data_IF_488531453093
#
_entry.id   IF_488531453093
#
_cell.length_a   1.000
_cell.length_b   1.000
_cell.length_c   1.000
_cell.angle_alpha   90.00
_cell.angle_beta   90.00
_cell.angle_gamma   90.00
#
_symmetry.space_group_name_H-M   'P 1'
#
loop_
_entity.id
_entity.type
_entity.pdbx_description
1 polymer ?
#
# COMPACT_ATOMS: atom_id res chain seq x y z
N UNK A 1 8.34 -7.10 2.50
CA UNK A 1 7.97 -5.88 3.12
C UNK A 1 6.95 -5.41 3.71
N UNK A 2 6.53 -5.03 4.93
CA UNK A 2 5.44 -4.80 5.36
C UNK A 2 5.11 -3.74 6.26
N UNK A 3 4.04 -2.69 5.84
CA UNK A 3 4.16 -1.28 6.77
C UNK A 3 3.92 -1.53 8.44
N UNK A 4 4.48 -0.69 9.33
CA UNK A 4 4.18 -0.75 10.61
C UNK A 4 2.99 0.45 10.70
N UNK A 5 1.60 0.00 11.07
CA UNK A 5 0.47 1.10 11.51
C UNK A 5 0.57 2.42 12.04
N UNK A 6 -0.42 2.87 11.80
CA UNK A 6 -0.05 4.11 12.88
C UNK A 6 0.02 3.30 14.28
N UNK A 7 0.19 4.05 15.13
CA UNK A 7 0.46 3.86 16.88
C UNK A 7 1.17 2.27 17.30
N UNK A 8 1.36 1.65 16.30
CA UNK A 8 2.02 0.19 15.90
C UNK A 8 3.54 -0.07 16.92
N UNK A 9 4.65 1.47 16.56
CA UNK A 9 6.18 1.86 17.07
C UNK A 9 6.35 3.37 17.66
N UNK A 10 5.07 3.69 18.04
CA UNK A 10 5.06 4.89 18.45
C UNK A 10 5.04 4.68 20.46
N UNK A 11 4.96 3.74 20.98
CA UNK A 11 4.50 3.72 21.98
C UNK A 11 6.07 3.26 23.07
N UNK A 12 6.44 2.27 22.68
CA UNK A 12 7.94 1.36 23.38
C UNK A 12 8.40 0.94 22.54
N UNK A 13 9.64 0.30 22.98
CA UNK A 13 10.60 -0.14 22.26
C UNK A 13 10.28 -0.95 21.71
N UNK A 14 10.08 -2.10 23.15
CA UNK A 14 9.53 -3.82 23.27
C UNK A 14 7.95 -3.48 22.28
N UNK A 15 6.93 -2.96 22.57
CA UNK A 15 5.84 -2.97 22.01
C UNK A 15 6.15 -3.05 20.14
N UNK A 16 6.69 -1.74 20.28
CA UNK A 16 7.00 -1.33 18.28
C UNK A 16 8.10 -3.51 18.13
N UNK A 17 8.99 -3.52 18.67
CA UNK A 17 9.76 -5.13 18.34
C UNK A 17 8.82 -6.42 18.46
N UNK A 18 7.51 -6.25 18.97
CA UNK A 18 7.02 -7.51 19.26
C UNK A 18 5.92 -7.28 17.89
N UNK A 19 5.32 -6.05 17.74
CA UNK A 19 5.13 -5.90 16.71
C UNK A 19 5.38 -5.97 15.08
N UNK A 20 6.42 -5.26 15.39
CA UNK A 20 7.29 -5.96 14.00
C UNK A 20 7.48 -7.49 13.87
N UNK A 21 8.07 -7.81 14.98
CA UNK A 21 8.43 -9.69 14.91
C UNK A 21 6.89 -10.28 14.40
N UNK A 22 6.06 -9.87 14.80
CA UNK A 22 4.89 -10.52 14.16
C UNK A 22 4.43 -10.29 12.76
N UNK A 23 5.11 -9.57 12.07
CA UNK A 23 4.73 -9.03 10.36
C UNK A 23 5.71 -10.18 10.21
N UNK A 24 7.42 -10.60 10.80
CA UNK A 24 8.42 -11.16 10.22
C UNK A 24 7.55 -12.35 10.27
N UNK A 25 6.96 -13.08 11.17
CA UNK A 25 6.38 -14.26 11.45
C UNK A 25 5.83 -14.78 10.16
N UNK A 26 4.75 -13.83 9.92
CA UNK A 26 3.63 -13.67 8.59
C UNK A 26 4.54 -13.64 7.23
N UNK A 27 6.13 -14.14 7.08
CA UNK A 27 6.46 -13.89 5.63
C UNK A 27 7.08 -12.20 5.26
N UNK A 28 6.81 -11.38 6.10
CA UNK A 28 7.49 -9.96 5.78
C UNK A 28 8.87 -10.51 6.03
N UNK A 29 9.50 -10.08 5.00
CA UNK A 29 11.22 -9.70 4.94
C UNK A 29 11.71 -8.79 5.75
N UNK A 30 11.10 -7.79 6.06
CA UNK A 30 11.18 -6.71 6.46
C UNK A 30 10.15 -5.85 6.94
N UNK A 31 10.66 -4.45 7.24
CA UNK A 31 8.89 -3.36 8.57
C UNK A 31 9.47 -1.87 7.45
N UNK A 32 8.28 -0.86 7.25
CA UNK A 32 8.36 0.23 7.02
C UNK A 32 7.87 1.47 8.29
N UNK A 33 8.41 2.26 8.75
CA UNK A 33 8.25 3.14 9.23
C UNK A 33 8.70 4.71 9.14
N UNK A 34 7.12 5.00 9.38
CA UNK A 34 6.87 6.59 8.91
C UNK A 34 7.79 7.73 10.07
N UNK A 35 8.26 8.48 9.86
CA UNK A 35 9.38 9.49 10.78
C UNK A 35 11.16 9.91 10.31
N UNK A 36 11.32 10.81 10.87
CA UNK A 36 12.69 11.11 11.01
C UNK A 36 13.55 11.15 11.73
N UNK A 37 14.13 11.73 12.36
CA UNK A 37 15.16 11.75 13.39
C UNK A 37 14.35 11.07 14.71
N UNK A 38 13.16 11.20 15.21
CA UNK A 38 12.29 10.88 15.78
C UNK A 38 12.00 9.34 16.29
N UNK A 39 12.28 8.96 15.47
CA UNK A 39 12.43 7.35 14.83
C UNK A 39 13.39 6.60 15.30
N UNK A 40 15.08 7.68 15.20
CA UNK A 40 16.15 6.74 15.48
C UNK A 40 16.25 5.46 16.34
N UNK A 41 15.88 5.80 17.24
CA UNK A 41 16.11 4.79 18.72
C UNK A 41 15.10 4.02 18.33
N UNK A 42 13.59 4.26 17.80
CA UNK A 42 13.06 2.69 17.08
C UNK A 42 13.74 2.23 16.25
N UNK A 43 14.04 2.79 15.42
CA UNK A 43 14.99 1.98 14.24
C UNK A 43 16.03 1.30 14.97
N UNK A 44 17.17 1.41 15.50
CA UNK A 44 18.19 1.53 16.23
C UNK A 44 17.48 -0.36 17.19
N UNK A 45 16.72 -0.04 18.28
CA UNK A 45 15.30 -1.03 18.75
C UNK A 45 15.00 -2.35 17.51
N UNK A 46 14.59 -2.23 16.40
CA UNK A 46 14.56 -2.68 15.90
C UNK A 46 15.54 -3.92 15.15
N UNK A 47 16.60 -3.04 14.60
CA UNK A 47 17.92 -3.48 13.91
C UNK A 47 18.64 -4.58 14.59
N UNK A 48 18.73 -3.86 16.06
CA UNK A 48 19.16 -4.72 16.92
C UNK A 48 18.80 -5.71 17.38
N UNK A 49 17.51 -6.30 17.11
CA UNK A 49 16.69 -7.65 17.29
C UNK A 49 16.59 -8.05 15.98
N UNK A 50 17.77 -7.86 14.66
CA UNK A 50 17.67 -8.45 13.50
C UNK A 50 16.47 -8.18 12.44
N UNK A 51 16.06 -7.43 12.88
CA UNK A 51 14.50 -6.93 11.85
C UNK A 51 15.25 -5.84 10.78
N UNK A 52 15.08 -6.64 9.43
CA UNK A 52 15.42 -5.41 8.35
C UNK A 52 14.36 -3.91 8.49
N UNK A 53 15.10 -2.48 8.81
CA UNK A 53 14.03 -1.74 9.08
C UNK A 53 14.21 -0.99 7.56
N UNK A 54 13.23 -0.29 6.45
CA UNK A 54 12.73 1.15 5.73
C UNK A 54 12.49 2.31 6.57
N UNK A 55 13.38 2.96 6.47
CA UNK A 55 12.69 4.51 6.97
C UNK A 55 11.82 5.60 5.67
N UNK A 56 10.79 6.09 6.03
CA UNK A 56 10.09 6.98 5.20
C UNK A 56 9.76 7.98 6.19
N UNK A 57 10.29 9.01 4.86
CA UNK A 57 10.68 10.50 5.01
C UNK A 57 9.55 11.37 3.64
N UNK A 58 9.00 12.41 3.78
CA UNK A 58 8.51 13.72 3.31
C UNK A 58 7.05 13.14 3.96
N UNK A 59 6.06 13.40 3.09
CA UNK A 59 4.76 13.21 3.42
C UNK A 59 4.46 11.90 3.90
N UNK A 60 4.17 11.47 5.15
CA UNK A 60 4.01 10.21 5.77
C UNK A 60 2.43 10.33 6.39
N UNK A 61 1.68 9.58 5.40
CA UNK A 61 0.26 9.53 5.40
C UNK A 61 -0.52 9.23 6.91
N UNK A 62 0.43 8.10 7.99
CA UNK A 62 0.17 8.19 9.03
C UNK A 62 0.23 9.55 9.94
N UNK A 63 0.69 10.42 9.25
CA UNK A 63 0.61 11.98 10.03
C UNK A 63 -0.48 13.10 9.12
N UNK A 64 -1.26 12.25 8.69
CA UNK A 64 -2.48 12.95 7.92
C UNK A 64 -3.11 14.26 8.77
N UNK A 65 -3.54 14.37 10.54
CA UNK A 65 -4.47 15.06 10.74
C UNK A 65 -3.21 15.73 11.27
N UNK A 66 -2.09 15.62 11.63
CA UNK A 66 -0.54 16.84 12.15
C UNK A 66 -0.37 17.41 10.76
N UNK A 67 -0.13 16.90 9.76
CA UNK A 67 -0.01 18.04 8.38
C UNK A 67 -0.85 18.60 7.57
N UNK A 68 -2.07 18.16 8.31
CA UNK A 68 -3.18 19.24 7.83
C UNK A 68 -3.84 18.78 6.60
N UNK A 69 -3.69 17.06 6.20
CA UNK A 69 -3.83 16.64 4.83
C UNK A 69 -2.65 16.01 3.57
N UNK A 70 -2.96 15.46 2.96
CA UNK A 70 -2.28 15.05 1.95
C UNK A 70 -0.90 16.24 1.39
N UNK A 71 -0.24 16.70 1.99
CA UNK A 71 0.42 18.02 1.43
C UNK A 71 2.31 17.36 0.60
N UNK A 72 2.23 18.36 0.02
CA UNK A 72 3.60 18.32 -0.61
C UNK A 72 4.59 18.99 0.63
N UNK A 73 5.80 18.06 0.58
CA UNK A 73 7.08 18.74 1.79
C UNK A 73 7.95 19.30 1.08
N UNK A 74 8.57 19.40 1.97
CA UNK A 74 10.42 20.13 1.36
C UNK A 74 9.89 21.38 0.24
N UNK A 75 8.73 21.99 0.62
CA UNK A 75 8.89 23.47 -0.37
C UNK A 75 9.73 24.49 0.18
N UNK A 76 9.91 24.53 1.54
CA UNK A 76 10.51 25.61 1.72
C UNK A 76 11.90 25.18 1.96
N UNK A 77 13.23 26.04 2.36
CA UNK A 77 14.84 25.80 2.28
C UNK A 77 14.62 24.87 3.68
N UNK A 78 13.61 25.35 4.40
CA UNK A 78 13.84 24.99 6.28
C UNK A 78 13.74 23.52 5.69
N UNK A 79 12.27 23.19 5.34
CA UNK A 79 11.71 22.46 5.21
C UNK A 79 12.68 21.08 4.50
N UNK A 80 13.21 21.50 3.00
CA UNK A 80 14.26 20.49 2.50
C UNK A 80 15.77 19.87 3.07
N UNK A 81 16.00 21.00 3.75
CA UNK A 81 16.87 20.95 4.82
C UNK A 81 16.59 20.25 5.80
N UNK A 82 15.53 20.53 6.58
CA UNK A 82 15.44 19.46 7.74
C UNK A 82 15.28 17.51 6.84
N UNK A 83 14.39 17.51 6.04
CA UNK A 83 14.32 16.37 5.32
C UNK A 83 15.60 15.81 5.07
N UNK A 84 16.38 16.77 3.92
CA UNK A 84 18.15 16.08 4.65
C UNK A 84 19.05 15.63 5.83
N UNK A 85 18.60 16.31 6.73
CA UNK A 85 18.76 16.15 8.28
C UNK A 85 18.67 14.84 8.62
N UNK A 86 17.43 14.64 8.31
CA UNK A 86 16.18 13.30 8.67
C UNK A 86 16.77 12.48 8.47
N UNK A 87 17.41 12.28 7.06
CA UNK A 87 18.13 10.78 6.10
C UNK A 87 19.27 10.44 6.91
N UNK A 88 20.20 11.47 6.78
CA UNK A 88 21.29 10.50 7.67
C UNK A 88 21.33 9.71 8.50
N UNK A 89 20.33 10.55 9.68
CA UNK A 89 20.37 9.55 11.39
C UNK A 89 19.35 7.92 11.06
N UNK A 90 18.93 8.30 9.86
CA UNK A 90 17.84 6.92 9.67
C UNK A 90 18.68 6.04 9.27
N UNK A 91 19.43 6.06 7.91
CA UNK A 91 20.54 5.39 7.69
C UNK A 91 21.80 4.66 8.81
N UNK A 92 22.31 5.70 9.19
CA UNK A 92 23.47 5.52 10.63
C UNK A 92 22.48 4.63 11.69
N UNK A 93 21.57 4.84 11.92
CA UNK A 93 20.59 4.05 13.11
C UNK A 93 19.83 2.15 12.38
N UNK A 94 20.92 2.31 11.08
CA UNK A 94 20.77 0.81 9.91
C UNK A 94 19.49 1.19 8.86
N UNK A 95 18.35 1.96 8.85
CA UNK A 95 17.83 1.38 7.89
C UNK A 95 18.21 1.37 6.73
N UNK A 96 18.07 -0.16 5.84
CA UNK A 96 18.39 -0.77 4.31
C UNK A 96 18.05 0.04 3.24
N UNK A 97 16.97 0.97 3.61
CA UNK A 97 16.67 1.90 2.59
C UNK A 97 15.78 3.50 2.76
N UNK A 98 15.46 3.88 2.14
CA UNK A 98 14.30 4.79 2.20
C UNK A 98 12.90 5.73 1.42
N UNK A 99 11.73 5.34 1.72
CA UNK A 99 11.19 6.03 0.53
C UNK A 99 10.88 7.23 1.35
N UNK A 100 10.92 8.23 -0.06
CA UNK A 100 11.09 9.90 0.13
C UNK A 100 9.63 10.06 -0.83
N UNK A 101 8.10 10.44 -0.31
CA UNK A 101 7.32 10.49 -0.60
C UNK A 101 6.47 12.03 -0.61
N UNK A 102 6.15 12.45 -1.48
CA UNK A 102 5.62 13.70 -2.07
C UNK A 102 6.29 15.13 -1.81
N UNK A 103 7.45 14.98 -2.28
CA UNK A 103 8.50 16.18 -2.58
C UNK A 103 9.05 16.59 -3.20
N UNK A 104 9.32 17.71 -4.20
CA UNK A 104 10.03 18.28 -5.08
C UNK A 104 11.16 17.57 -5.53
N UNK A 105 11.78 17.84 -6.53
CA UNK A 105 12.62 16.71 -6.86
C UNK A 105 13.95 17.14 -6.17
N UNK A 106 14.51 17.93 -6.04
CA UNK A 106 15.71 18.40 -5.96
C UNK A 106 16.04 17.88 -4.14
N UNK A 107 15.40 17.84 -3.24
CA UNK A 107 15.63 17.65 -2.02
C UNK A 107 16.25 15.95 -2.33
N UNK A 108 15.27 15.08 -3.04
CA UNK A 108 15.62 13.84 -3.04
C UNK A 108 16.28 12.99 -3.99
N UNK A 109 16.90 13.84 -4.73
CA UNK A 109 17.82 13.75 -5.75
C UNK A 109 19.48 13.81 -4.87
N UNK A 110 19.35 15.03 -3.68
CA UNK A 110 20.18 15.33 -3.18
C UNK A 110 20.18 14.52 -2.32
N UNK A 111 19.21 13.85 -1.41
CA UNK A 111 19.63 12.56 -0.61
C UNK A 111 19.98 11.17 -0.90
N UNK A 112 19.54 11.28 -2.42
CA UNK A 112 20.09 9.43 -3.46
C UNK A 112 21.58 9.73 -3.77
N UNK A 113 22.23 11.31 -3.65
CA UNK A 113 23.44 11.41 -4.22
C UNK A 113 24.45 11.43 -2.55
N UNK A 114 24.05 11.37 -1.35
CA UNK A 114 24.69 11.29 -0.30
C UNK A 114 24.09 10.11 0.66
N UNK A 115 23.35 9.20 0.37
CA UNK A 115 23.06 8.41 1.17
C UNK A 115 23.95 7.07 -0.06
N UNK A 116 24.53 6.36 1.05
CA UNK A 116 25.12 5.01 0.72
C UNK A 116 23.58 3.69 0.73
N UNK A 117 22.70 3.83 1.24
CA UNK A 117 21.21 2.89 1.25
C UNK A 117 20.19 3.89 -0.13
N UNK A 118 19.80 2.74 -0.77
CA UNK A 118 19.08 3.63 -1.48
C UNK A 118 17.71 4.02 -1.29
N UNK A 119 17.31 4.67 -2.49
CA UNK A 119 16.10 5.59 -2.41
C UNK A 119 14.79 4.92 -3.18
N UNK A 120 14.04 5.57 -2.20
CA UNK A 120 12.76 4.78 -3.50
C UNK A 120 11.60 5.93 -3.75
N UNK A 121 11.34 6.82 -4.45
CA UNK A 121 10.32 7.35 -5.00
C UNK A 121 8.92 7.55 -5.05
N UNK A 122 8.13 8.29 -3.96
CA UNK A 122 6.64 8.27 -5.21
C UNK A 122 6.14 9.58 -4.86
N UNK A 123 6.12 10.18 -6.24
CA UNK A 123 6.40 11.78 -6.11
C UNK A 123 7.09 12.25 -5.67
N UNK A 124 8.61 11.79 -5.65
CA UNK A 124 9.38 12.64 -4.98
C UNK A 124 10.82 12.95 -6.50
N UNK A 125 10.05 12.96 -7.99
CA UNK A 125 11.03 12.38 -8.88
C UNK A 125 12.13 11.48 -9.14
N UNK A 126 12.80 11.58 -10.33
CA UNK A 126 13.06 10.49 -11.17
C UNK A 126 14.39 10.29 -10.57
N UNK A 127 15.15 11.00 -9.68
CA UNK A 127 16.60 10.87 -9.22
C UNK A 127 16.73 9.50 -8.23
N UNK A 128 15.99 9.12 -8.26
CA UNK A 128 15.81 7.95 -6.34
C UNK A 128 16.69 6.89 -6.95
N UNK A 129 16.52 5.91 -6.25
CA UNK A 129 17.23 4.98 -6.83
C UNK A 129 16.45 3.58 -7.43
N UNK A 130 15.14 3.33 -6.93
CA UNK A 130 14.19 2.94 -7.20
C UNK A 130 12.29 3.95 -7.02
N UNK A 131 11.28 3.52 -7.43
CA UNK A 131 10.08 3.94 -7.43
C UNK A 131 9.41 2.94 -6.63
N UNK A 132 8.10 3.78 -6.25
CA UNK A 132 6.71 2.74 -5.63
C UNK A 132 5.54 3.19 -6.40
N UNK A 133 4.90 2.78 -6.62
CA UNK A 133 3.22 3.38 -6.96
C UNK A 133 2.27 2.63 -6.12
N UNK A 134 0.90 3.08 -5.60
CA UNK A 134 -0.19 1.97 -5.18
C UNK A 134 -0.39 1.45 -6.27
N UNK A 135 -0.58 -0.07 -6.15
CA UNK A 135 -1.32 -1.04 -7.42
C UNK A 135 -2.55 -0.27 -7.66
N UNK A 136 -3.79 -0.27 -6.99
CA UNK A 136 -4.72 0.56 -7.63
C UNK A 136 -4.73 1.69 -8.39
N UNK A 137 -3.86 2.80 -7.87
CA UNK A 137 -3.73 3.70 -8.91
C UNK A 137 -2.69 3.56 -10.01
N UNK A 138 -1.88 2.79 -10.17
CA UNK A 138 -1.19 2.37 -11.31
C UNK A 138 -1.88 1.60 -12.18
N UNK A 139 -3.13 0.59 -11.88
CA UNK A 139 -4.20 0.01 -12.56
C UNK A 139 -5.01 0.33 -12.89
N UNK A 140 -5.55 2.25 -12.34
CA UNK A 140 -6.64 3.06 -13.05
C UNK A 140 -7.68 1.98 -11.95
N UNK A 141 -8.12 1.60 -11.10
CA UNK A 141 -8.74 1.09 -10.50
C UNK A 141 -9.49 1.54 -9.97
N UNK A 142 -9.64 2.92 -9.18
CA UNK A 142 -10.12 4.17 -8.23
C UNK A 142 -10.80 5.20 -9.42
N UNK A 143 -11.75 5.29 -9.28
CA UNK A 143 -12.41 6.51 -9.97
C UNK A 143 -12.34 8.21 -9.58
N UNK A 144 -12.30 8.90 -10.37
CA UNK A 144 -12.73 10.44 -10.88
C UNK A 144 -10.80 10.99 -9.37
N UNK A 145 -9.88 9.98 -8.90
CA UNK A 145 -9.14 10.81 -8.14
C UNK A 145 -7.73 10.03 -8.18
N UNK A 146 -6.93 10.63 -8.85
CA UNK A 146 -5.36 10.09 -8.91
C UNK A 146 -4.44 11.94 -8.72
N UNK A 147 -3.51 11.44 -7.77
CA UNK A 147 -3.15 11.71 -7.30
C UNK A 147 -2.13 13.11 -8.15
N UNK A 148 -1.52 13.78 -8.36
CA UNK A 148 -0.81 14.89 -9.64
C UNK A 148 0.92 13.30 -10.20
N UNK A 149 1.29 12.80 -8.88
CA UNK A 149 2.50 11.93 -9.74
C UNK A 149 2.20 10.66 -9.86
N UNK A 150 0.91 10.38 -9.87
CA UNK A 150 0.43 8.86 -10.47
C UNK A 150 0.42 9.05 -12.15
N UNK A 151 0.91 7.91 -12.61
CA UNK A 151 0.53 7.40 -13.75
C UNK A 151 0.00 6.68 -13.95
N UNK A 152 -1.34 6.26 -14.04
CA UNK A 152 -2.32 4.88 -14.42
C UNK A 152 -1.36 4.38 -15.84
N UNK A 153 -1.45 2.79 -16.20
CA UNK A 153 -0.84 2.09 -17.21
C UNK A 153 -2.30 1.37 -17.21
N UNK A 154 -3.31 1.19 -16.84
CA UNK A 154 -4.67 0.55 -16.98
C UNK A 154 -5.87 1.46 -16.88
N UNK A 155 -7.07 1.14 -17.52
CA UNK A 155 -8.08 1.80 -17.22
C UNK A 155 -9.12 0.95 -16.65
N UNK A 156 -8.60 0.56 -15.37
CA UNK A 156 -8.71 -0.78 -14.80
C UNK A 156 -10.45 -0.83 -14.15
N UNK A 157 -10.76 0.58 -13.72
CA UNK A 157 -12.37 0.67 -13.68
C UNK A 157 -13.49 0.48 -14.52
N UNK A 158 -13.16 1.30 -15.58
CA UNK A 158 -13.67 1.01 -16.85
C UNK A 158 -14.06 -0.09 -17.34
N UNK A 159 -13.27 -1.06 -17.79
CA UNK A 159 -12.84 -2.31 -17.71
C UNK A 159 -14.06 -3.32 -16.89
N UNK A 160 -13.50 -3.34 -15.25
CA UNK A 160 -14.11 -3.89 -14.42
C UNK A 160 -15.81 -3.38 -14.55
N UNK A 161 -16.09 -2.28 -14.70
CA UNK A 161 -17.51 -1.96 -14.76
C UNK A 161 -18.44 -2.31 -16.11
N UNK A 162 -17.72 -2.30 -17.05
CA UNK A 162 -18.00 -2.95 -18.57
C UNK A 162 -18.66 -3.80 -18.31
N UNK A 163 -17.36 -5.11 -17.75
CA UNK A 163 -17.47 -6.66 -17.32
C UNK A 163 -18.59 -6.43 -16.62
N UNK A 164 -18.75 -5.61 -15.60
CA UNK A 164 -19.98 -6.55 -14.48
C UNK A 164 -20.98 -5.63 -15.38
N UNK A 165 -21.20 -4.94 -15.92
CA UNK A 165 -22.59 -4.39 -16.58
C UNK A 165 -22.81 -5.37 -17.25
N UNK A 166 -22.19 -5.89 -18.08
CA UNK A 166 -22.41 -7.09 -19.31
C UNK A 166 -23.10 -8.30 -18.63
N UNK A 167 -22.17 -8.72 -17.27
CA UNK A 167 -22.70 -9.70 -16.80
C UNK A 167 -24.16 -9.60 -15.86
N UNK A 168 -24.40 -8.33 -15.28
CA UNK A 168 -25.50 -7.74 -14.66
C UNK A 168 -26.98 -7.44 -15.67
N UNK A 169 -26.46 -7.22 -16.89
CA UNK A 169 -27.50 -7.42 -18.11
C UNK A 169 -28.26 -8.69 -18.16
N UNK A 170 -27.03 -9.63 -18.64
CA UNK A 170 -27.43 -11.09 -19.12
C UNK A 170 -27.77 -11.85 -17.88
N UNK A 171 -27.37 -11.90 -16.67
CA UNK A 171 -28.41 -12.36 -15.19
C UNK A 171 -30.21 -11.96 -15.78
N UNK A 172 -30.34 -10.69 -15.70
CA UNK A 172 -31.22 -9.71 -15.65
C UNK A 172 -32.38 -10.33 -16.86
N UNK A 173 -31.54 -10.30 -18.40
CA UNK A 173 -32.09 -10.98 -19.19
C UNK A 173 -32.39 -12.70 -19.53
N UNK A 174 -31.75 -13.06 -17.97
CA UNK A 174 -31.98 -14.66 -17.98
C UNK A 174 -31.13 -15.33 -19.28
N UNK A 175 -30.19 -14.42 -19.56
CA UNK A 175 -29.22 -15.22 -20.39
C UNK A 175 -28.07 -15.95 -19.60
N UNK A 176 -27.82 -15.79 -18.70
CA UNK A 176 -26.98 -16.49 -17.74
C UNK A 176 -27.26 -16.40 -16.59
N UNK A 177 -27.18 -17.70 -15.97
CA UNK A 177 -26.44 -18.91 -16.32
C UNK A 177 -27.48 -19.50 -17.66
N UNK A 178 -26.56 -19.90 -18.73
CA UNK A 178 -27.58 -20.87 -19.95
C UNK A 178 -27.08 -22.34 -19.90
N UNK A 179 -27.48 -22.96 -20.87
CA UNK A 179 -26.99 -24.36 -20.75
C UNK A 179 -25.80 -24.64 -20.55
N UNK A 180 -24.92 -24.21 -21.44
CA UNK A 180 -23.74 -24.45 -21.20
C UNK A 180 -22.83 -23.95 -20.09
N UNK A 181 -23.80 -23.03 -19.34
CA UNK A 181 -23.07 -22.89 -17.82
C UNK A 181 -23.99 -23.24 -16.57
N UNK A 182 -24.60 -24.92 -16.83
CA UNK A 182 -25.53 -24.62 -16.16
C UNK A 182 -25.32 -26.65 -16.08
N UNK A 183 -25.21 -27.29 -15.43
CA UNK A 183 -25.27 -28.80 -15.15
C UNK A 183 -26.81 -29.46 -15.03
N UNK A 184 -26.92 -30.57 -15.93
CA UNK A 184 -28.26 -31.13 -15.92
C UNK A 184 -28.65 -31.96 -15.49
N UNK A 185 -29.53 -32.06 -14.61
CA UNK A 185 -30.25 -33.08 -14.09
C UNK A 185 -30.45 -34.62 -14.86
N UNK A 186 -29.88 -35.77 -14.26
CA UNK A 186 -29.61 -37.28 -15.01
C UNK A 186 -31.23 -37.72 -15.62
N UNK A 187 -30.69 -38.25 -16.36
CA UNK A 187 -32.19 -38.72 -16.92
C UNK A 187 -33.18 -39.21 -15.92
N UNK A 188 -34.49 -39.05 -15.78
CA UNK A 188 -35.20 -39.70 -14.95
C UNK A 188 -35.63 -39.37 -13.71
N UNK A 189 -34.30 -38.89 -13.31
CA UNK A 189 -35.19 -37.51 -11.86
C UNK A 189 -35.38 -36.38 -12.00
N UNK A 190 -36.09 -36.12 -12.63
CA UNK A 190 -36.57 -35.09 -13.04
C UNK A 190 -38.24 -35.34 -12.32
N UNK A 191 -38.74 -36.11 -13.02
CA UNK A 191 -39.98 -36.72 -12.25
C UNK A 191 -40.45 -36.76 -10.56
N UNK A 192 -39.43 -37.46 -10.36
CA UNK A 192 -39.43 -37.42 -8.78
C UNK A 192 -38.99 -36.10 -7.83
N UNK A 193 -38.42 -35.40 -8.86
CA UNK A 193 -38.17 -33.84 -8.15
C UNK A 193 -39.71 -33.05 -8.17
N UNK A 194 -40.14 -33.41 -9.52
CA UNK A 194 -41.63 -32.88 -9.92
C UNK A 194 -42.74 -33.15 -8.52
N UNK A 195 -42.51 -34.48 -8.15
CA UNK A 195 -43.66 -34.70 -7.02
C UNK A 195 -42.96 -34.56 -5.54
N UNK A 196 -41.69 -33.65 -4.89
CA UNK A 196 -41.57 -33.76 -3.57
C UNK A 196 -42.47 -32.13 -3.60
N UNK A 197 -42.46 -32.23 -1.63
CA UNK A 197 -43.27 -31.30 -1.46
C UNK A 197 -42.45 -31.35 0.22
N UNK A 198 -42.67 -29.90 0.92
CA UNK A 198 -41.97 -30.00 2.00
C UNK A 198 -42.73 -30.71 2.86
N UNK A 199 -42.49 -31.52 3.78
CA UNK A 199 -42.67 -32.06 4.98
C UNK A 199 -43.57 -31.37 5.97
N UNK A 200 -42.87 -29.90 6.27
CA UNK A 200 -44.16 -29.02 6.91
C UNK A 200 -44.66 -28.17 6.24
N UNK A 201 -45.24 -27.56 5.22
CA UNK A 201 -45.85 -26.36 4.63
C UNK A 201 -45.75 -25.13 6.05
N UNK A 202 -44.98 -24.35 6.23
CA UNK A 202 -45.61 -22.84 6.80
C UNK A 202 -46.34 -22.50 6.01
#
# INVERSE_FOLDING_TARGET
>A
MADMPFLSFHLSPEETIRNAGGFLQRDADAVKLEGGTKRVETVRALVDCEIPVMGHLGLTPQSVNFMGGFKVQGRSAEDALRLLDDAHPLQEAGCFALVLEGIPGEPPARASESLAIPTIGIGAGPSCSGQVLVFHDVLGLTENRRPKFVRAYAEGFQLLQEALSRWTADVRAGSFPGPQESYQLPEGLGDEIAKWAPSNPT
#
